data_IF_434549114906
#
_entry.id   IF_434549114906
#
_cell.length_a   1.000
_cell.length_b   1.000
_cell.length_c   1.000
_cell.angle_alpha   90.00
_cell.angle_beta   90.00
_cell.angle_gamma   90.00
#
_symmetry.space_group_name_H-M   'P 1'
#
loop_
_entity.id
_entity.type
_entity.pdbx_description
1 polymer ?
#
# COMPACT_ATOMS: atom_id res chain seq x y z
N UNK A 1 -30.16 34.62 12.33
CA UNK A 1 -29.46 33.80 13.11
C UNK A 1 -29.89 32.70 13.01
N UNK A 2 -29.70 31.53 11.95
CA UNK A 2 -29.50 30.37 11.60
C UNK A 2 -28.44 29.23 11.74
N UNK A 3 -28.32 28.51 12.76
CA UNK A 3 -27.25 27.61 12.92
C UNK A 3 -27.31 26.86 11.90
N UNK A 4 -25.63 26.59 11.28
CA UNK A 4 -25.55 25.23 10.33
C UNK A 4 -25.79 24.48 11.40
N UNK A 5 -26.10 22.90 10.23
CA UNK A 5 -25.61 21.59 11.07
C UNK A 5 -24.28 21.11 10.10
N UNK A 6 -23.16 21.55 10.18
CA UNK A 6 -22.51 20.70 9.47
C UNK A 6 -20.64 20.44 9.96
N UNK A 7 -20.75 20.16 11.42
CA UNK A 7 -19.55 20.24 12.04
C UNK A 7 -19.37 19.43 12.45
N UNK A 8 -19.43 17.81 12.35
CA UNK A 8 -18.99 16.50 12.78
C UNK A 8 -19.00 15.81 12.43
N UNK A 9 -18.74 15.86 10.68
CA UNK A 9 -18.30 14.91 9.96
C UNK A 9 -16.61 14.98 9.63
N UNK A 10 -15.86 15.69 10.42
CA UNK A 10 -14.23 15.91 10.14
C UNK A 10 -13.32 15.34 11.27
N UNK A 11 -13.52 14.27 11.73
CA UNK A 11 -12.88 13.58 12.59
C UNK A 11 -12.92 11.92 12.81
N UNK A 12 -12.94 11.71 10.72
CA UNK A 12 -12.31 10.30 10.88
C UNK A 12 -10.89 10.05 9.91
N UNK A 13 -10.21 11.15 10.06
CA UNK A 13 -8.90 11.15 9.15
C UNK A 13 -7.66 11.24 10.15
N UNK A 14 -8.07 11.50 11.39
CA UNK A 14 -6.29 11.65 11.92
C UNK A 14 -6.22 10.91 13.26
N UNK A 15 -6.03 9.53 12.53
CA UNK A 15 -5.38 8.52 13.81
C UNK A 15 -4.31 7.32 12.76
N UNK A 16 -3.68 7.33 11.56
CA UNK A 16 -3.39 6.58 10.58
C UNK A 16 -2.01 6.71 10.07
N UNK A 17 -1.60 7.98 10.73
CA UNK A 17 -0.30 8.35 10.05
C UNK A 17 1.22 7.86 10.37
N UNK A 18 1.41 6.58 10.93
CA UNK A 18 3.03 6.27 11.18
C UNK A 18 3.05 4.92 11.15
N UNK A 19 2.29 3.99 10.81
CA UNK A 19 3.11 2.64 10.20
C UNK A 19 2.45 2.16 9.07
N UNK A 20 3.41 2.58 7.69
CA UNK A 20 4.00 1.22 7.17
C UNK A 20 3.16 0.19 6.48
N UNK A 21 2.98 0.50 5.14
CA UNK A 21 3.39 -0.69 3.93
C UNK A 21 1.48 -0.63 3.72
N UNK A 22 1.22 -0.66 2.80
CA UNK A 22 0.30 -1.11 1.86
C UNK A 22 -0.59 0.43 1.31
N UNK A 23 -0.32 1.32 1.87
CA UNK A 23 -1.04 2.41 1.34
C UNK A 23 -0.44 3.78 1.39
N UNK A 24 0.33 4.46 0.60
CA UNK A 24 1.12 5.20 0.69
C UNK A 24 0.18 7.24 0.58
N UNK A 25 0.14 7.13 1.99
CA UNK A 25 -0.59 8.31 2.43
C UNK A 25 -0.18 9.94 1.90
N UNK A 26 -0.68 10.01 0.40
CA UNK A 26 -0.58 10.86 0.36
C UNK A 26 -1.76 11.33 -0.71
N UNK A 27 -2.94 12.06 0.26
CA UNK A 27 -4.29 12.99 0.11
C UNK A 27 -5.78 11.67 0.16
N UNK A 28 -6.08 12.36 1.25
CA UNK A 28 -7.62 12.19 1.43
C UNK A 28 -8.67 12.13 0.05
N UNK A 29 -8.77 11.10 -0.28
CA UNK A 29 -10.19 11.15 -0.91
C UNK A 29 -10.73 9.62 -1.63
N UNK A 30 -11.79 9.51 -1.34
CA UNK A 30 -12.33 8.24 -2.49
C UNK A 30 -12.31 7.91 -3.76
N UNK A 31 -11.11 8.41 -4.49
CA UNK A 31 -10.57 8.33 -5.32
C UNK A 31 -9.37 8.01 -5.76
N UNK A 32 -8.16 7.88 -4.62
CA UNK A 32 -7.28 7.77 -4.17
C UNK A 32 -6.43 6.52 -4.36
N UNK A 33 -7.58 5.55 -3.40
CA UNK A 33 -7.12 3.90 -3.08
C UNK A 33 -7.04 3.64 -4.10
N UNK A 34 -7.21 3.45 -5.54
CA UNK A 34 -7.27 3.11 -6.65
C UNK A 34 -6.20 4.07 -7.32
N UNK A 35 -5.67 4.42 -7.19
CA UNK A 35 -4.50 5.18 -7.67
C UNK A 35 -3.09 4.35 -7.16
N UNK A 36 -3.27 4.89 -5.41
CA UNK A 36 -2.26 4.27 -4.62
C UNK A 36 -1.74 2.84 -4.75
N UNK A 37 -2.70 1.66 -5.36
CA UNK A 37 -2.57 0.38 -5.78
C UNK A 37 -2.06 0.36 -7.33
N UNK A 38 -2.20 0.97 -8.11
CA UNK A 38 -2.20 1.56 -9.88
C UNK A 38 -0.21 1.74 -9.51
N UNK A 39 -0.50 2.85 -8.78
CA UNK A 39 1.26 3.04 -8.86
C UNK A 39 1.98 2.31 -7.97
N UNK A 40 1.32 1.13 -7.29
CA UNK A 40 2.40 0.40 -6.33
C UNK A 40 2.64 -0.38 -7.26
N UNK A 41 1.66 -1.33 -7.51
CA UNK A 41 1.59 -2.34 -8.87
C UNK A 41 2.37 -1.45 -10.20
N UNK A 42 2.54 -0.94 -10.61
CA UNK A 42 3.67 -0.26 -11.54
C UNK A 42 4.60 0.09 -11.13
N UNK A 43 5.17 0.24 -10.12
CA UNK A 43 6.56 0.55 -9.03
C UNK A 43 7.30 -0.92 -9.33
N UNK A 44 6.39 -2.06 -9.24
CA UNK A 44 6.78 -3.16 -9.32
C UNK A 44 7.27 -4.13 -10.54
N UNK A 45 6.02 -3.83 -11.29
CA UNK A 45 5.94 -4.09 -12.67
C UNK A 45 7.32 -3.84 -13.14
N UNK A 46 7.53 -2.32 -13.20
CA UNK A 46 8.65 -1.49 -13.93
C UNK A 46 10.13 -2.44 -13.11
N UNK A 47 9.66 -1.92 -11.17
CA UNK A 47 11.61 -2.52 -10.76
C UNK A 47 11.67 -3.40 -10.76
N UNK A 48 10.61 -4.02 -10.95
CA UNK A 48 11.20 -5.82 -11.20
C UNK A 48 11.01 -6.67 -12.66
N UNK A 49 10.95 -5.79 -13.25
CA UNK A 49 10.77 -6.48 -15.06
C UNK A 49 9.90 -7.47 -15.14
N UNK A 50 8.60 -7.35 -14.31
CA UNK A 50 7.53 -8.55 -14.13
C UNK A 50 6.84 -9.04 -15.54
N UNK A 51 7.14 -10.61 -16.37
CA UNK A 51 6.33 -10.55 -17.34
C UNK A 51 5.28 -10.65 -17.08
N UNK A 52 4.64 -10.94 -18.17
CA UNK A 52 3.02 -10.72 -18.16
C UNK A 52 2.39 -12.18 -17.19
N UNK A 53 3.15 -13.42 -17.37
CA UNK A 53 2.23 -14.11 -16.04
C UNK A 53 2.87 -13.75 -14.73
N UNK A 54 4.06 -13.54 -14.42
CA UNK A 54 3.92 -12.79 -13.41
C UNK A 54 3.39 -11.59 -12.64
N UNK A 55 2.53 -10.58 -13.40
CA UNK A 55 2.03 -9.47 -13.42
C UNK A 55 0.34 -9.85 -13.13
N UNK A 56 -0.10 -11.18 -13.96
CA UNK A 56 -1.74 -11.69 -13.76
C UNK A 56 -1.17 -12.34 -12.17
N UNK A 57 -0.15 -12.56 -11.73
CA UNK A 57 -0.23 -13.55 -10.15
C UNK A 57 -0.34 -12.30 -9.17
N UNK A 58 0.88 -11.24 -9.61
CA UNK A 58 0.45 -9.87 -8.75
C UNK A 58 -1.03 -9.43 -8.32
N UNK A 59 -1.71 -9.53 -9.58
CA UNK A 59 -3.23 -8.91 -9.50
C UNK A 59 -4.07 -10.00 -8.78
N UNK A 60 -3.88 -11.83 -9.12
CA UNK A 60 -4.65 -12.77 -8.43
C UNK A 60 -3.93 -12.82 -7.18
N UNK A 61 -2.89 -12.44 -6.30
CA UNK A 61 -2.43 -12.31 -4.86
C UNK A 61 -3.37 -10.95 -4.17
N UNK A 62 -2.88 -9.78 -4.86
CA UNK A 62 -3.92 -8.36 -4.94
C UNK A 62 -5.46 -8.22 -4.35
N UNK A 63 -5.81 -9.36 -5.59
CA UNK A 63 -7.22 -9.57 -5.27
C UNK A 63 -7.75 -10.24 -4.50
N UNK A 64 -6.74 -11.42 -4.09
CA UNK A 64 -7.32 -11.83 -2.88
C UNK A 64 -7.11 -11.78 -1.54
N UNK A 65 -6.14 -10.52 -1.75
CA UNK A 65 -5.72 -9.80 0.02
C UNK A 65 -6.61 -8.33 -0.14
N UNK A 66 -7.36 -7.99 -0.87
CA UNK A 66 -8.28 -7.01 -0.45
C UNK A 66 -9.52 -7.34 0.38
N UNK A 67 -10.37 -8.26 0.33
CA UNK A 67 -10.94 -8.68 1.17
C UNK A 67 -10.96 -8.88 2.57
N UNK A 68 -9.62 -9.59 2.99
CA UNK A 68 -8.87 -9.58 4.39
C UNK A 68 -8.53 -8.01 4.59
N UNK A 69 -7.58 -7.36 4.05
CA UNK A 69 -7.67 -6.09 4.44
C UNK A 69 -8.85 -5.30 4.56
N UNK A 70 -9.53 -5.47 4.33
CA UNK A 70 -11.19 -4.83 4.79
C UNK A 70 -12.08 -5.48 6.10
N UNK A 71 -11.43 -6.50 5.83
CA UNK A 71 -11.73 -7.51 7.31
C UNK A 71 -11.07 -7.13 8.76
N UNK A 72 -10.32 -6.10 8.57
CA UNK A 72 -9.41 -5.80 9.66
C UNK A 72 -9.91 -4.43 9.96
N UNK A 73 -10.52 -4.21 9.19
CA UNK A 73 -11.80 -2.61 9.57
C UNK A 73 -12.43 -2.96 11.05
N UNK A 74 -12.94 -4.28 10.64
CA UNK A 74 -14.19 -4.54 11.82
C UNK A 74 -13.66 -5.64 12.97
N UNK A 75 -11.90 -5.65 13.04
CA UNK A 75 -11.15 -6.11 14.12
C UNK A 75 -11.50 -5.29 15.45
N UNK A 76 -11.37 -5.60 16.67
CA UNK A 76 -10.47 -4.75 17.93
C UNK A 76 -9.33 -4.15 17.61
N UNK A 77 -9.08 -2.83 17.78
CA UNK A 77 -7.70 -1.84 17.91
C UNK A 77 -6.77 -2.65 18.12
N UNK A 78 -6.79 -3.45 19.08
CA UNK A 78 -5.29 -4.05 19.71
C UNK A 78 -5.67 -5.35 18.35
N UNK A 79 -6.11 -5.82 17.90
CA UNK A 79 -5.76 -7.11 17.10
C UNK A 79 -5.69 -6.95 16.03
N UNK A 80 -6.07 -5.85 15.39
CA UNK A 80 -5.53 -4.85 13.93
C UNK A 80 -4.09 -4.73 13.80
N UNK A 81 -3.45 -4.47 14.55
CA UNK A 81 -1.76 -4.23 14.38
C UNK A 81 -1.21 -5.32 14.07
N UNK A 82 -1.34 -6.94 14.97
CA UNK A 82 -0.76 -8.06 14.72
C UNK A 82 -1.28 -8.45 13.12
N UNK A 83 -2.86 -8.18 12.93
CA UNK A 83 -3.70 -9.00 11.79
C UNK A 83 -2.69 -8.41 10.90
N UNK A 84 -3.04 -7.21 11.13
CA UNK A 84 -2.03 -6.36 9.59
C UNK A 84 -0.77 -6.75 9.31
N UNK A 85 0.24 -6.97 10.57
CA UNK A 85 1.30 -7.22 10.25
C UNK A 85 1.24 -8.77 9.44
N UNK A 86 0.85 -9.55 9.87
CA UNK A 86 0.79 -10.97 9.44
C UNK A 86 0.34 -11.01 7.77
N UNK A 87 -0.89 -10.05 7.48
CA UNK A 87 -1.07 -10.26 6.16
C UNK A 87 -0.19 -9.91 5.59
N UNK A 88 0.49 -8.69 6.28
CA UNK A 88 1.60 -7.94 5.48
C UNK A 88 2.92 -9.45 4.75
N UNK A 89 3.21 -10.11 6.25
CA UNK A 89 4.54 -11.07 5.98
C UNK A 89 3.74 -11.94 4.80
N UNK A 90 2.39 -12.32 4.73
CA UNK A 90 2.04 -13.13 4.04
C UNK A 90 2.11 -12.99 2.77
N UNK A 91 1.73 -11.23 2.06
CA UNK A 91 2.03 -11.08 1.12
C UNK A 91 3.14 -11.15 0.53
N UNK A 92 4.44 -10.53 0.92
CA UNK A 92 5.37 -10.69 1.12
C UNK A 92 6.00 -12.23 0.70
N UNK A 93 5.21 -12.99 1.29
CA UNK A 93 6.15 -14.77 1.30
C UNK A 93 5.28 -14.87 -0.30
N UNK A 94 4.22 -14.44 -0.79
CA UNK A 94 3.54 -15.22 -1.86
C UNK A 94 4.04 -14.02 -3.04
N UNK A 95 4.32 -13.23 -2.80
CA UNK A 95 5.11 -11.97 -3.90
C UNK A 95 6.78 -12.71 -4.11
N UNK A 96 7.34 -13.06 -3.12
CA UNK A 96 9.12 -13.86 -3.32
C UNK A 96 8.67 -15.64 -3.86
N UNK A 97 7.32 -15.81 -3.83
CA UNK A 97 7.50 -17.13 -4.55
C UNK A 97 7.36 -17.20 -5.91
N UNK A 98 6.95 -16.29 -6.35
CA UNK A 98 6.52 -15.89 -7.97
C UNK A 98 7.91 -15.20 -8.65
N UNK A 99 8.99 -14.54 -7.80
CA UNK A 99 10.01 -13.86 -8.07
C UNK A 99 11.18 -14.87 -8.77
N UNK A 100 11.92 -14.09 -9.52
CA UNK A 100 13.39 -14.67 -9.50
C UNK A 100 14.50 -14.54 -8.41
N UNK A 101 15.49 -15.44 -8.66
CA UNK A 101 16.35 -15.07 -7.47
C UNK A 101 16.66 -13.73 -7.73
N UNK A 102 17.32 -12.98 -9.16
CA UNK A 102 17.76 -11.93 -9.44
C UNK A 102 16.47 -10.67 -8.64
N UNK A 103 15.22 -11.27 -9.40
CA UNK A 103 13.90 -10.08 -8.86
C UNK A 103 13.93 -10.26 -7.64
N UNK A 104 14.55 -11.25 -6.50
CA UNK A 104 14.48 -11.68 -4.90
C UNK A 104 15.06 -10.51 -4.19
N UNK A 105 16.62 -10.02 -5.34
CA UNK A 105 17.36 -9.49 -4.64
C UNK A 105 17.33 -8.12 -4.85
N UNK A 106 16.59 -7.76 -6.00
CA UNK A 106 16.23 -6.32 -6.59
C UNK A 106 15.19 -5.96 -5.61
N UNK A 107 13.85 -6.82 -5.33
CA UNK A 107 12.91 -6.17 -4.53
C UNK A 107 13.09 -6.48 -2.67
N UNK A 108 14.52 -6.97 -2.67
CA UNK A 108 14.71 -6.58 -1.15
C UNK A 108 15.40 -5.12 -1.18
N UNK A 109 16.47 -4.81 -2.11
CA UNK A 109 16.83 -3.53 -1.94
C UNK A 109 15.81 -2.25 -1.83
N UNK A 110 14.41 -2.75 -2.94
CA UNK A 110 13.51 -1.78 -3.11
C UNK A 110 12.73 -1.76 -1.52
N UNK A 111 12.53 -2.57 -1.13
CA UNK A 111 12.30 -2.99 0.31
C UNK A 111 12.66 -1.77 1.47
N UNK A 112 14.49 -2.28 1.27
CA UNK A 112 15.51 -1.42 2.23
C UNK A 112 15.52 0.31 1.71
N UNK A 113 15.41 0.54 0.49
CA UNK A 113 15.15 1.91 0.32
C UNK A 113 13.71 2.42 1.04
N UNK A 114 12.96 1.69 1.02
CA UNK A 114 11.61 2.20 1.60
C UNK A 114 11.80 2.21 3.14
N UNK A 115 12.18 1.59 3.52
CA UNK A 115 12.45 1.88 5.40
C UNK A 115 13.41 2.82 5.29
N UNK A 116 14.56 2.93 4.41
CA UNK A 116 15.16 3.89 4.69
C UNK A 116 14.13 5.84 4.46
N UNK A 117 13.54 5.79 3.81
CA UNK A 117 12.44 7.36 4.11
C UNK A 117 12.85 7.72 2.56
N UNK A 118 13.78 7.22 1.46
CA UNK A 118 14.72 7.67 0.63
C UNK A 118 13.17 8.09 -0.64
N UNK A 119 12.35 9.54 -0.23
CA UNK A 119 11.42 9.86 -1.59
C UNK A 119 12.63 10.36 -2.39
N UNK A 120 12.98 10.16 -3.25
CA UNK A 120 13.74 10.63 -4.29
C UNK A 120 12.67 11.85 -4.84
N UNK A 121 12.93 12.88 -4.64
CA UNK A 121 12.50 13.71 -5.42
C UNK A 121 12.18 14.51 -6.89
N UNK A 122 11.11 14.18 -6.96
CA UNK A 122 11.23 14.38 -8.57
C UNK A 122 11.33 15.52 -8.64
N UNK A 123 11.81 16.04 -9.47
CA UNK A 123 12.46 17.58 -9.72
C UNK A 123 11.21 17.96 -10.01
N UNK A 124 10.93 19.35 -9.47
CA UNK A 124 9.66 20.10 -9.17
C UNK A 124 9.86 20.98 -10.91
N UNK A 125 9.58 20.22 -11.85
CA UNK A 125 9.68 21.78 -12.74
C UNK A 125 9.33 22.85 -12.28
N UNK A 126 9.72 23.57 -12.77
CA UNK A 126 9.60 25.15 -12.97
C UNK A 126 8.28 25.59 -13.29
N UNK A 127 7.09 26.54 -12.35
CA UNK A 127 6.56 27.33 -13.13
C UNK A 127 7.05 28.65 -13.15
#
# INVERSE_FOLDING_TARGET
>A
MKKSPFLSLLLVVLLLATDGVWMSSAGAQPAGEQRGYAAQRERLVTGLQLDVEQQKKLDAITSAMLPRVLALQGLDKAQRAPARAQLTLEAQQQLNAMLTPDQRATYALMQAKKAAGDTVPVPAVAQ
#
